data_IF_175364037436
#
_entry.id   IF_175364037436
#
_cell.length_a   1.000
_cell.length_b   1.000
_cell.length_c   1.000
_cell.angle_alpha   90.00
_cell.angle_beta   90.00
_cell.angle_gamma   90.00
#
_symmetry.space_group_name_H-M   'P 1'
#
loop_
_entity.id
_entity.type
_entity.pdbx_description
1 polymer ?
#
# COMPACT_ATOMS: atom_id res chain seq x y z
N UNK A 1 -31.33 -9.09 71.47
CA UNK A 1 -31.63 -7.44 71.18
C UNK A 1 -30.52 -7.60 69.85
N UNK A 2 -30.66 -7.19 68.52
CA UNK A 2 -29.71 -6.63 67.35
C UNK A 2 -29.00 -7.53 66.81
N UNK A 3 -28.65 -7.86 65.67
CA UNK A 3 -27.73 -8.91 64.95
C UNK A 3 -27.39 -7.67 63.87
N UNK A 4 -26.00 -7.49 63.61
CA UNK A 4 -25.26 -6.04 62.83
C UNK A 4 -24.29 -6.82 61.81
N UNK A 5 -24.97 -7.95 60.77
CA UNK A 5 -23.74 -8.36 60.01
C UNK A 5 -23.83 -6.91 58.49
N UNK A 6 -22.32 -6.72 58.71
CA UNK A 6 -21.42 -5.37 57.76
C UNK A 6 -21.78 -6.60 56.20
N UNK A 7 -22.37 -6.09 55.27
CA UNK A 7 -22.53 -6.30 53.88
C UNK A 7 -21.22 -5.59 53.35
N UNK A 8 -19.97 -6.47 53.20
CA UNK A 8 -18.85 -5.29 52.09
C UNK A 8 -19.25 -5.91 51.04
N UNK A 9 -20.12 -4.97 50.05
CA UNK A 9 -19.87 -4.39 48.78
C UNK A 9 -18.82 -4.20 48.00
N UNK A 10 -18.25 -5.61 47.39
CA UNK A 10 -17.12 -5.85 46.36
C UNK A 10 -17.79 -4.74 45.04
N UNK A 11 -17.61 -3.32 44.83
CA UNK A 11 -17.53 -2.99 43.44
C UNK A 11 -16.15 -3.37 42.63
N UNK A 12 -16.66 -4.73 41.72
CA UNK A 12 -15.91 -4.49 40.10
C UNK A 12 -16.08 -4.26 39.32
N UNK A 13 -14.93 -2.69 39.64
CA UNK A 13 -15.18 -2.00 38.36
C UNK A 13 -14.86 -2.57 37.00
N UNK A 14 -15.08 -3.15 36.23
CA UNK A 14 -14.86 -3.60 34.80
C UNK A 14 -14.85 -2.22 34.03
N UNK A 15 -13.48 -1.69 33.75
CA UNK A 15 -13.43 -0.70 32.94
C UNK A 15 -12.90 -1.28 31.72
N UNK A 16 -14.18 -1.33 30.91
CA UNK A 16 -14.38 -1.86 29.27
C UNK A 16 -12.92 -0.53 28.21
N UNK A 17 -11.91 -1.27 28.40
CA UNK A 17 -11.10 -0.82 27.70
C UNK A 17 -11.60 -0.65 26.38
N UNK A 18 -12.47 0.30 25.90
CA UNK A 18 -12.79 0.57 24.11
C UNK A 18 -11.63 0.60 23.42
N UNK A 19 -11.13 -0.42 23.04
CA UNK A 19 -10.30 -0.64 21.95
C UNK A 19 -10.90 0.07 20.99
N UNK A 20 -10.17 0.87 20.76
CA UNK A 20 -10.25 2.24 19.33
C UNK A 20 -10.43 1.00 18.21
N UNK A 21 -11.01 0.71 17.45
CA UNK A 21 -11.09 -0.13 16.89
C UNK A 21 -10.38 1.13 15.43
N UNK A 22 -8.83 0.83 15.51
CA UNK A 22 -8.33 1.40 13.75
C UNK A 22 -8.74 1.18 12.71
N UNK A 23 -9.32 2.23 11.62
CA UNK A 23 -9.97 1.77 10.60
C UNK A 23 -8.63 0.90 10.14
N UNK A 24 -9.15 -0.03 9.68
CA UNK A 24 -8.11 -0.80 8.67
C UNK A 24 -7.75 -0.68 7.70
N UNK A 25 -6.68 0.31 7.46
CA UNK A 25 -6.36 1.18 5.91
C UNK A 25 -4.86 0.37 5.53
N UNK A 26 -5.11 -0.13 4.21
CA UNK A 26 -3.96 0.00 3.39
C UNK A 26 -3.08 1.60 3.01
N UNK A 27 -1.84 1.62 3.25
CA UNK A 27 -1.10 2.68 3.19
C UNK A 27 -0.46 2.19 1.50
N UNK A 28 -0.49 2.55 0.99
CA UNK A 28 0.52 2.77 -0.79
C UNK A 28 1.45 4.06 -0.48
N UNK A 29 3.16 3.65 -0.60
CA UNK A 29 3.80 4.62 -0.61
C UNK A 29 4.35 4.34 -2.23
N UNK A 30 4.34 5.72 -3.25
CA UNK A 30 5.72 6.03 -4.24
C UNK A 30 6.89 6.73 -3.88
N UNK A 31 7.70 6.24 -3.83
CA UNK A 31 8.99 7.09 -3.50
C UNK A 31 9.82 6.88 -5.11
N UNK A 32 10.32 8.22 -5.22
CA UNK A 32 11.41 8.88 -6.38
C UNK A 32 12.42 9.31 -5.26
N UNK A 33 13.33 8.33 -4.70
CA UNK A 33 13.98 8.55 -3.54
C UNK A 33 15.51 7.56 -4.39
N UNK A 34 15.26 7.07 -5.83
CA UNK A 34 16.77 6.19 -6.26
C UNK A 34 16.44 6.87 -7.55
N UNK A 35 17.70 6.71 -8.43
CA UNK A 35 18.02 7.39 -9.65
C UNK A 35 17.47 6.77 -10.39
N UNK A 36 17.31 5.33 -10.55
CA UNK A 36 16.44 4.46 -11.57
C UNK A 36 15.62 3.57 -11.29
N UNK A 37 15.04 3.66 -10.02
CA UNK A 37 13.65 3.34 -9.42
C UNK A 37 12.71 4.05 -8.90
N UNK A 38 11.27 3.84 -8.85
CA UNK A 38 10.72 4.18 -7.33
C UNK A 38 10.54 3.04 -6.33
N UNK A 39 10.83 3.41 -5.54
CA UNK A 39 10.14 2.46 -4.20
C UNK A 39 8.68 2.64 -4.08
N UNK A 40 8.27 1.29 -3.89
CA UNK A 40 6.94 0.89 -4.02
C UNK A 40 6.84 0.37 -2.25
N UNK A 41 5.88 0.59 -1.27
CA UNK A 41 5.36 0.45 -0.22
C UNK A 41 4.07 -0.10 -0.35
N UNK A 42 3.29 -1.15 0.28
CA UNK A 42 1.67 -1.46 0.79
C UNK A 42 2.02 -2.29 2.17
N UNK A 43 1.57 -1.09 3.31
CA UNK A 43 1.83 -1.12 4.36
C UNK A 43 0.28 -1.95 4.87
N UNK A 44 0.16 -3.24 5.22
CA UNK A 44 -1.16 -3.98 5.61
C UNK A 44 -1.85 -4.00 7.04
N UNK A 45 -2.87 -3.88 6.99
CA UNK A 45 -3.37 -4.38 8.43
C UNK A 45 -3.08 -5.66 8.99
N UNK A 46 -3.00 -6.39 10.42
CA UNK A 46 -2.50 -7.41 10.75
C UNK A 46 -3.44 -8.39 10.23
N UNK A 47 -4.86 -7.95 10.14
CA UNK A 47 -5.61 -9.07 9.30
C UNK A 47 -5.43 -9.03 7.90
N UNK A 48 -5.03 -8.67 7.18
CA UNK A 48 -4.24 -8.89 6.05
C UNK A 48 -3.03 -9.26 5.19
N UNK A 49 -3.06 -9.77 4.52
CA UNK A 49 -1.69 -10.91 3.63
C UNK A 49 -1.09 -10.89 2.17
N UNK A 50 -2.70 -10.79 1.60
CA UNK A 50 -2.69 -10.58 0.41
C UNK A 50 -3.58 -9.26 -0.25
N UNK A 51 -2.76 -8.40 -1.67
CA UNK A 51 -3.13 -7.49 -2.10
C UNK A 51 -4.03 -8.09 -3.23
N UNK A 52 -4.83 -7.94 -3.95
CA UNK A 52 -5.13 -8.05 -5.49
C UNK A 52 -5.05 -6.83 -5.88
N UNK A 53 -4.32 -6.76 -6.96
CA UNK A 53 -4.18 -5.68 -8.04
C UNK A 53 -5.87 -5.30 -8.71
N UNK A 54 -6.18 -4.15 -9.12
CA UNK A 54 -7.02 -3.75 -10.01
C UNK A 54 -6.54 -3.57 -10.99
N UNK A 55 -6.98 -4.76 -12.44
CA UNK A 55 -6.64 -5.32 -13.50
C UNK A 55 -7.29 -4.55 -14.25
N UNK A 56 -8.50 -4.04 -14.52
CA UNK A 56 -9.44 -3.66 -15.29
C UNK A 56 -8.86 -3.24 -16.28
N UNK A 57 -9.50 -4.15 -17.72
CA UNK A 57 -9.26 -3.99 -19.16
C UNK A 57 -7.24 -4.64 -19.17
N UNK A 58 -6.99 -5.11 -17.79
CA UNK A 58 -5.34 -5.26 -18.45
C UNK A 58 -5.70 -7.09 -18.86
N UNK A 59 -4.94 -7.59 -19.57
CA UNK A 59 -5.31 -8.47 -20.08
C UNK A 59 -4.44 -9.45 -18.88
N UNK A 60 -4.33 -10.67 -18.25
CA UNK A 60 -3.93 -11.37 -17.56
C UNK A 60 -2.36 -11.77 -18.05
N UNK A 61 -1.53 -11.71 -19.00
CA UNK A 61 -0.61 -11.42 -19.55
C UNK A 61 0.92 -10.49 -19.60
N UNK A 62 -0.48 -9.36 -19.83
CA UNK A 62 0.39 -7.68 -19.56
C UNK A 62 -0.19 -7.39 -18.55
N UNK A 63 -1.01 -7.97 -17.39
CA UNK A 63 -0.37 -7.97 -15.86
C UNK A 63 0.82 -8.59 -15.80
N UNK A 64 1.24 -9.64 -16.03
CA UNK A 64 2.25 -10.22 -15.74
C UNK A 64 3.26 -9.66 -16.39
N UNK A 65 3.60 -8.94 -17.39
CA UNK A 65 4.17 -8.49 -17.69
C UNK A 65 4.36 -6.79 -17.30
N UNK A 66 3.25 -6.47 -16.88
CA UNK A 66 3.57 -5.67 -16.15
C UNK A 66 4.74 -5.28 -14.93
N UNK A 67 4.84 -6.63 -13.97
CA UNK A 67 5.06 -6.75 -12.88
C UNK A 67 6.34 -7.72 -12.83
N UNK A 68 6.56 -8.29 -13.90
CA UNK A 68 7.58 -8.81 -13.88
C UNK A 68 8.34 -8.45 -13.52
N UNK A 69 8.91 -6.83 -13.51
CA UNK A 69 10.60 -6.31 -13.53
C UNK A 69 10.53 -5.72 -11.98
N UNK A 70 9.08 -6.03 -11.36
CA UNK A 70 9.55 -5.77 -9.62
C UNK A 70 10.14 -6.27 -9.00
N UNK A 71 11.24 -5.47 -8.08
CA UNK A 71 12.05 -6.55 -7.43
C UNK A 71 11.91 -6.54 -5.61
N UNK A 72 11.97 -7.39 -4.79
CA UNK A 72 11.38 -7.34 -3.98
C UNK A 72 12.23 -7.02 -2.99
N UNK A 73 12.71 -5.69 -2.05
CA UNK A 73 13.21 -4.87 -1.18
C UNK A 73 13.55 -5.40 -0.20
N UNK A 74 13.36 -7.02 0.11
CA UNK A 74 13.14 -7.67 1.40
C UNK A 74 12.87 -9.02 1.53
N UNK A 75 12.97 -9.73 1.59
CA UNK A 75 12.08 -10.80 1.76
C UNK A 75 10.73 -11.37 2.48
N UNK A 76 10.11 -10.09 2.68
CA UNK A 76 8.59 -10.02 3.60
C UNK A 76 7.57 -9.82 2.15
N UNK A 77 7.76 -9.79 1.22
CA UNK A 77 6.86 -9.97 -0.22
C UNK A 77 7.13 -10.46 -1.63
N UNK A 78 6.34 -11.03 -2.11
CA UNK A 78 6.48 -11.56 -3.47
C UNK A 78 5.20 -10.78 -4.12
N UNK A 79 5.07 -10.67 -5.33
CA UNK A 79 4.31 -10.42 -6.54
C UNK A 79 4.46 -10.85 -7.69
N UNK A 80 2.85 -10.98 -8.69
CA UNK A 80 2.79 -11.27 -9.99
C UNK A 80 1.76 -10.18 -10.44
N UNK A 81 1.34 -10.78 -11.63
CA UNK A 81 0.51 -10.08 -12.10
C UNK A 81 -1.36 -9.69 -11.32
N UNK A 82 -1.34 -10.56 -10.70
CA UNK A 82 -2.78 -10.53 -9.75
C UNK A 82 -2.73 -9.82 -8.86
N UNK A 83 -1.32 -9.55 -7.83
CA UNK A 83 -1.64 -8.96 -6.51
C UNK A 83 -0.14 -9.36 -6.03
N UNK A 84 0.06 -8.94 -4.90
CA UNK A 84 1.49 -9.05 -3.84
C UNK A 84 0.68 -9.68 -2.34
N UNK A 85 1.54 -10.73 -2.36
CA UNK A 85 1.41 -11.77 -0.93
C UNK A 85 2.47 -11.19 0.38
N UNK A 86 2.08 -11.40 0.95
CA UNK A 86 3.01 -11.06 2.39
C UNK A 86 3.63 -12.82 2.92
N UNK A 87 5.31 -13.10 2.77
CA UNK A 87 5.73 -14.18 2.70
C UNK A 87 5.81 -14.82 4.37
N UNK A 88 5.67 -13.82 5.20
CA UNK A 88 6.40 -14.46 6.61
C UNK A 88 5.07 -13.76 7.32
N UNK A 89 4.71 -14.35 9.06
CA UNK A 89 3.92 -13.84 9.85
C UNK A 89 3.91 -12.51 10.32
N UNK A 90 5.74 -12.51 10.73
CA UNK A 90 6.31 -10.90 11.26
C UNK A 90 5.91 -9.88 10.37
N UNK A 91 5.73 -9.80 8.88
CA UNK A 91 5.82 -9.05 7.88
C UNK A 91 4.67 -7.95 7.91
N UNK A 92 4.20 -6.76 7.74
CA UNK A 92 3.23 -5.84 7.88
C UNK A 92 3.38 -4.96 6.14
N UNK A 93 4.84 -4.87 5.79
CA UNK A 93 4.50 -3.78 4.91
C UNK A 93 5.37 -5.02 3.56
N UNK A 94 4.73 -4.85 2.35
CA UNK A 94 5.58 -5.22 0.84
C UNK A 94 5.84 -4.20 0.46
N UNK A 95 7.55 -4.16 0.07
CA UNK A 95 8.35 -3.49 -0.70
C UNK A 95 8.76 -3.87 -1.87
N UNK A 96 8.63 -2.86 -2.44
CA UNK A 96 9.12 -3.36 -3.98
C UNK A 96 10.15 -2.28 -4.46
N UNK A 97 10.94 -2.68 -4.98
CA UNK A 97 11.94 -1.79 -6.24
C UNK A 97 11.12 -2.36 -7.55
N UNK A 98 10.85 -0.74 -8.36
CA UNK A 98 10.15 -0.67 -9.59
C UNK A 98 11.43 0.22 -10.57
N UNK A 99 12.10 -0.37 -11.65
CA UNK A 99 12.99 -0.14 -12.13
C UNK A 99 12.21 1.17 -13.40
N UNK A 100 12.97 2.58 -12.84
CA UNK A 100 12.14 3.64 -14.24
C UNK A 100 12.71 2.95 -15.77
N UNK A 101 12.00 3.18 -16.64
CA UNK A 101 12.66 2.90 -17.63
C UNK A 101 11.70 3.06 -18.39
N UNK A 102 11.42 3.29 -20.15
CA UNK A 102 10.33 3.23 -21.00
C UNK A 102 10.60 1.81 -20.89
N UNK A 103 9.34 1.19 -21.16
CA UNK A 103 8.65 -0.38 -21.90
C UNK A 103 7.54 0.10 -22.38
N UNK A 104 7.57 -0.71 -23.31
CA UNK A 104 5.95 -0.53 -24.08
C UNK A 104 5.24 -2.07 -23.92
N UNK A 105 3.85 -2.56 -22.98
CA UNK A 105 3.09 -3.10 -23.50
C UNK A 105 2.22 -2.63 -23.88
N UNK A 106 1.52 -3.64 -25.27
CA UNK A 106 0.56 -3.79 -25.67
C UNK A 106 -0.96 -3.26 -25.13
N UNK A 107 -1.37 -1.55 -25.49
CA UNK A 107 -2.46 -1.04 -24.94
C UNK A 107 -2.24 -1.18 -23.43
N UNK A 108 -1.06 -1.29 -22.51
CA UNK A 108 -1.26 -0.89 -21.19
C UNK A 108 0.16 0.13 -21.42
N UNK A 109 0.26 0.83 -20.54
CA UNK A 109 0.80 2.00 -19.75
C UNK A 109 1.66 1.20 -18.47
N UNK A 110 3.08 1.39 -18.98
CA UNK A 110 4.11 0.77 -17.68
C UNK A 110 4.05 1.43 -15.78
N UNK A 111 4.59 1.57 -15.60
CA UNK A 111 4.19 1.29 -14.10
C UNK A 111 5.27 2.90 -14.07
N UNK A 112 6.33 3.17 -14.47
CA UNK A 112 7.10 4.24 -14.38
C UNK A 112 8.02 4.39 -16.03
N UNK A 113 7.53 5.62 -16.05
CA UNK A 113 8.93 6.12 -17.57
C UNK A 113 10.07 7.58 -16.52
N UNK A 114 10.88 7.53 -17.09
CA UNK A 114 11.88 9.01 -16.86
C UNK A 114 11.08 9.63 -17.93
N UNK A 115 11.25 11.08 -17.10
CA UNK A 115 10.69 12.40 -17.42
C UNK A 115 11.65 13.26 -17.38
N UNK A 116 12.16 14.64 -17.90
CA UNK A 116 12.64 15.23 -17.97
C UNK A 116 13.25 16.15 -16.39
N UNK A 117 14.48 15.44 -15.93
CA UNK A 117 14.68 15.71 -14.44
C UNK A 117 13.41 15.21 -13.30
N UNK A 118 13.08 13.75 -13.54
CA UNK A 118 11.77 13.52 -12.81
C UNK A 118 11.17 12.09 -13.37
N UNK A 119 10.21 11.57 -12.62
CA UNK A 119 9.22 10.31 -13.16
C UNK A 119 8.03 10.68 -13.47
N UNK A 120 7.58 9.85 -14.67
CA UNK A 120 6.34 9.71 -14.67
C UNK A 120 5.71 8.75 -14.20
N UNK A 121 4.28 7.88 -13.14
CA UNK A 121 4.01 6.76 -12.76
C UNK A 121 2.80 7.18 -13.05
N UNK A 122 2.06 5.87 -13.47
CA UNK A 122 0.98 5.25 -13.83
C UNK A 122 0.20 4.82 -12.51
N UNK A 123 -0.45 5.28 -11.31
CA UNK A 123 -1.13 4.92 -10.32
C UNK A 123 -1.71 3.72 -10.55
N UNK A 124 -2.59 3.52 -11.75
CA UNK A 124 -2.82 1.98 -12.11
C UNK A 124 -2.35 0.66 -12.58
N UNK A 125 -0.92 0.89 -12.54
CA UNK A 125 -0.38 -0.21 -12.24
C UNK A 125 0.41 -0.43 -10.77
N UNK A 126 -0.22 0.14 -9.65
CA UNK A 126 0.02 0.05 -8.61
C UNK A 126 -1.47 0.06 -7.58
N UNK A 127 -2.33 0.25 -8.27
CA UNK A 127 -3.76 0.57 -7.39
C UNK A 127 -4.02 -1.23 -7.21
N UNK A 128 -4.55 -1.49 -5.90
CA UNK A 128 -4.92 -2.63 -5.49
C UNK A 128 -6.34 -2.40 -5.27
N UNK A 129 -7.46 -3.40 -4.76
CA UNK A 129 -8.69 -3.53 -4.20
C UNK A 129 -8.54 -3.48 -2.51
N UNK A 130 -10.08 -2.81 -2.66
CA UNK A 130 -9.62 -2.75 -1.00
C UNK A 130 -10.46 -3.71 -0.33
N UNK A 131 -9.95 -4.74 -0.66
CA UNK A 131 -10.35 -5.99 0.36
C UNK A 131 -10.06 -5.88 1.47
N UNK A 132 -8.65 -5.44 2.11
CA UNK A 132 -8.20 -5.42 3.14
C UNK A 132 -8.56 -3.83 3.97
N UNK A 133 -9.33 -2.74 3.59
CA UNK A 133 -9.34 -2.12 3.91
C UNK A 133 -9.07 -0.78 2.94
N UNK A 134 -9.75 0.66 3.04
CA UNK A 134 -9.62 1.70 2.10
C UNK A 134 -7.81 1.65 2.12
N UNK A 135 -7.72 2.40 0.57
CA UNK A 135 -6.20 2.55 0.30
C UNK A 135 -6.07 4.18 0.53
N UNK A 136 -4.94 4.46 1.46
CA UNK A 136 -4.16 5.50 1.58
C UNK A 136 -3.23 6.00 0.74
N UNK A 137 -3.16 7.03 -0.27
CA UNK A 137 -2.10 7.19 -1.35
C UNK A 137 -0.83 8.30 -0.72
N UNK A 138 0.29 8.13 -0.32
CA UNK A 138 1.37 8.86 0.03
C UNK A 138 2.32 8.90 -1.29
N UNK A 139 2.89 10.15 -2.30
CA UNK A 139 3.73 10.10 -2.64
C UNK A 139 4.80 11.33 -2.28
N UNK A 140 6.44 10.72 -2.75
CA UNK A 140 7.29 11.78 -2.26
C UNK A 140 8.38 11.68 -3.26
N UNK A 141 8.92 12.90 -3.58
CA UNK A 141 9.98 12.98 -4.85
C UNK A 141 11.23 13.56 -4.22
N UNK A 142 12.18 12.97 -3.26
CA UNK A 142 13.49 13.96 -2.92
C UNK A 142 14.18 13.74 -3.85
N UNK A 143 14.50 13.08 -4.98
CA UNK A 143 15.36 13.09 -6.15
C UNK A 143 15.21 13.96 -7.18
N UNK A 144 13.44 14.97 -7.09
CA UNK A 144 13.17 15.45 -8.39
C UNK A 144 11.42 15.45 -8.44
N UNK A 145 11.41 15.42 -9.82
CA UNK A 145 9.95 15.42 -10.13
C UNK A 145 9.05 14.15 -9.71
N UNK A 146 8.13 13.80 -9.20
CA UNK A 146 7.14 13.01 -9.72
C UNK A 146 5.76 13.11 -10.01
N UNK A 147 5.34 12.85 -11.30
CA UNK A 147 4.27 13.05 -11.61
C UNK A 147 3.18 11.44 -11.90
N UNK A 148 2.33 12.02 -11.33
CA UNK A 148 1.12 11.01 -11.40
C UNK A 148 -0.10 11.43 -11.86
N UNK A 149 -0.69 10.54 -12.96
CA UNK A 149 -1.74 11.36 -13.81
C UNK A 149 -2.06 12.31 -14.19
N UNK A 150 -0.57 12.59 -14.60
CA UNK A 150 -0.58 14.51 -15.28
C UNK A 150 -0.32 15.28 -14.58
N UNK A 151 -0.36 15.02 -13.27
CA UNK A 151 -0.14 15.73 -11.90
C UNK A 151 0.95 16.30 -11.23
N UNK A 152 2.00 16.86 -11.09
CA UNK A 152 2.92 16.67 -9.86
C UNK A 152 2.54 16.51 -8.55
N UNK A 153 3.06 15.71 -8.18
CA UNK A 153 3.19 15.34 -6.77
C UNK A 153 3.74 16.47 -5.96
N UNK A 154 2.37 16.91 -5.30
CA UNK A 154 3.21 18.28 -4.29
C UNK A 154 3.94 17.11 -3.33
N UNK A 155 4.76 17.22 -2.73
CA UNK A 155 5.46 16.89 -1.23
C UNK A 155 4.59 16.52 -0.43
N UNK A 156 4.29 15.43 -0.08
CA UNK A 156 2.82 15.00 1.33
C UNK A 156 1.67 14.98 0.23
N UNK A 157 1.66 14.70 -1.03
CA UNK A 157 0.42 14.67 -1.28
C UNK A 157 -0.36 13.48 -0.62
N UNK A 158 -1.41 13.95 -0.01
CA UNK A 158 -2.58 12.27 0.12
C UNK A 158 -3.91 12.59 -1.03
N UNK A 159 -3.93 11.45 -1.33
CA UNK A 159 -4.90 11.20 -2.54
C UNK A 159 -5.89 10.07 -2.37
N UNK A 160 -7.31 10.52 -1.26
CA UNK A 160 -8.49 10.15 -1.67
C UNK A 160 -8.78 8.73 -2.75
N UNK A 161 -8.62 7.41 -2.51
CA UNK A 161 -9.08 6.72 -3.74
C UNK A 161 -10.49 7.29 -3.80
N UNK A 162 -10.59 7.54 -4.79
CA UNK A 162 -12.02 7.97 -5.99
C UNK A 162 -12.59 6.90 -5.97
N UNK A 163 -13.82 6.71 -5.54
CA UNK A 163 -14.85 5.53 -5.73
C UNK A 163 -15.03 4.93 -6.89
#
# INVERSE_FOLDING_TARGET
>A
MRHGLIRLGLLCTTMFAAAAAQDARVEVRLLFDQPDALSVSYQLPSSCRDLAFINDGIRPASADELRRDWQPADDCARVDGQGLHLTKDSCSTARFRVPIRFHFIDRVYPWAQPLGGGVYAHTQSYAVKPDCGPVDWHFSAPLGTLVINGKRSESDARVAAGT
#
